data_IF_928316542715
#
_entry.id   IF_928316542715
#
_cell.length_a   1.000
_cell.length_b   1.000
_cell.length_c   1.000
_cell.angle_alpha   90.00
_cell.angle_beta   90.00
_cell.angle_gamma   90.00
#
_symmetry.space_group_name_H-M   'P 1'
#
loop_
_entity.id
_entity.type
_entity.pdbx_description
1 polymer ?
#
# COMPACT_ATOMS: atom_id res chain seq x y z
N UNK A 1 -12.79 25.46 -13.95
CA UNK A 1 -12.72 24.98 -13.84
C UNK A 1 -12.20 24.28 -13.40
N UNK A 2 -12.25 24.17 -13.62
CA UNK A 2 -11.34 24.06 -13.16
C UNK A 2 -11.07 23.49 -13.06
N UNK A 3 -10.70 23.34 -12.52
CA UNK A 3 -10.25 22.55 -12.60
C UNK A 3 -9.53 22.28 -11.80
N UNK A 4 -9.42 21.74 -12.41
CA UNK A 4 -9.00 21.02 -11.75
C UNK A 4 -8.15 21.41 -11.74
N UNK A 5 -8.36 21.09 -11.38
CA UNK A 5 -7.49 20.71 -11.30
C UNK A 5 -6.97 20.45 -11.01
N UNK A 6 -7.03 20.43 -10.67
CA UNK A 6 -6.23 20.10 -10.68
C UNK A 6 -6.12 20.07 -10.10
N UNK A 7 -6.05 19.74 -10.40
CA UNK A 7 -5.43 19.68 -9.77
C UNK A 7 -4.69 19.23 -9.10
N UNK A 8 -5.01 19.52 -9.27
CA UNK A 8 -3.88 18.81 -9.06
C UNK A 8 -3.03 19.09 -8.87
N UNK A 9 -3.24 18.93 -8.87
CA UNK A 9 -2.30 19.01 -9.07
C UNK A 9 -2.07 18.71 -8.57
N UNK A 10 -1.00 18.61 -9.07
CA UNK A 10 -0.60 18.59 -8.23
C UNK A 10 0.55 18.88 -8.08
N UNK A 11 -0.06 18.39 -7.96
CA UNK A 11 0.64 18.84 -7.51
C UNK A 11 1.14 18.44 -7.02
N UNK A 12 2.16 18.52 -6.69
CA UNK A 12 2.50 17.98 -6.68
C UNK A 12 3.41 18.46 -6.51
N UNK A 13 3.06 18.44 -6.41
CA UNK A 13 4.36 18.47 -6.05
C UNK A 13 5.51 17.56 -5.64
N UNK A 14 6.42 17.75 -5.33
CA UNK A 14 7.23 16.84 -5.58
C UNK A 14 7.26 15.26 -4.76
N UNK A 15 6.45 14.90 -4.17
CA UNK A 15 6.21 13.85 -3.54
C UNK A 15 5.42 13.56 -3.93
N UNK A 16 5.38 12.47 -4.74
CA UNK A 16 3.95 11.95 -5.77
C UNK A 16 3.89 10.71 -5.25
N UNK A 17 2.91 10.48 -4.23
CA UNK A 17 2.56 8.87 -4.48
C UNK A 17 1.44 8.23 -4.28
N UNK A 18 1.35 6.86 -5.13
CA UNK A 18 -0.14 7.16 -5.70
C UNK A 18 -0.59 5.82 -5.36
N UNK A 19 -1.79 5.49 -4.68
CA UNK A 19 -2.29 4.24 -4.87
C UNK A 19 -3.35 3.49 -5.45
N UNK A 20 -3.04 2.53 -5.72
CA UNK A 20 -4.37 2.35 -7.35
C UNK A 20 -4.15 0.87 -6.69
N UNK A 21 -5.59 0.37 -6.72
CA UNK A 21 -6.37 -1.13 -6.40
C UNK A 21 -6.74 -1.99 -8.10
N UNK A 22 -5.98 -3.32 -8.15
CA UNK A 22 -6.85 -3.88 -8.82
C UNK A 22 -7.36 -5.22 -8.31
N UNK A 23 -8.21 -5.86 -9.14
CA UNK A 23 -8.93 -6.96 -8.14
C UNK A 23 -9.13 -8.04 -9.20
N UNK A 24 -8.62 -9.26 -9.28
CA UNK A 24 -9.25 -10.64 -9.42
C UNK A 24 -9.71 -11.47 -8.71
N UNK A 25 -10.67 -11.92 -9.16
CA UNK A 25 -11.66 -12.88 -7.69
C UNK A 25 -11.80 -12.26 -6.69
N UNK A 26 -11.59 -13.07 -5.63
CA UNK A 26 -11.26 -13.20 -4.45
C UNK A 26 -9.76 -12.14 -3.84
N UNK A 27 -8.94 -11.94 -5.01
CA UNK A 27 -8.14 -11.09 -4.75
C UNK A 27 -7.60 -9.61 -5.31
N UNK A 28 -7.45 -8.59 -3.72
CA UNK A 28 -7.12 -7.07 -3.69
C UNK A 28 -5.57 -6.94 -3.99
N UNK A 29 -5.44 -6.01 -5.23
CA UNK A 29 -3.96 -5.70 -5.03
C UNK A 29 -3.95 -4.00 -4.60
N UNK A 30 -2.87 -3.96 -3.63
CA UNK A 30 -3.30 -2.35 -3.63
C UNK A 30 -1.44 -2.11 -4.03
N UNK A 31 -1.29 -1.76 -5.09
CA UNK A 31 -0.09 -0.76 -5.91
C UNK A 31 0.20 0.47 -4.78
N UNK A 32 1.14 0.62 -4.47
CA UNK A 32 1.85 1.97 -4.03
C UNK A 32 3.03 2.24 -4.76
N UNK A 33 2.94 3.52 -5.00
CA UNK A 33 4.03 4.44 -5.99
C UNK A 33 5.02 5.27 -5.63
N UNK A 34 5.82 5.58 -5.21
CA UNK A 34 6.56 6.47 -5.11
C UNK A 34 6.60 6.67 -3.56
N UNK A 35 6.81 7.17 -2.64
CA UNK A 35 6.76 7.64 -1.35
C UNK A 35 5.51 6.76 -0.59
N UNK A 36 5.74 5.90 0.34
CA UNK A 36 4.58 5.25 0.74
C UNK A 36 5.04 5.72 2.25
N UNK A 37 4.17 6.73 3.04
CA UNK A 37 4.38 7.43 3.77
C UNK A 37 2.86 7.83 4.52
N UNK A 38 2.74 8.48 5.72
CA UNK A 38 1.62 8.89 5.92
C UNK A 38 0.86 9.51 5.05
N UNK A 39 1.21 10.43 4.15
CA UNK A 39 0.46 11.14 2.92
C UNK A 39 -0.01 10.03 1.91
N UNK A 40 -0.10 8.61 2.45
CA UNK A 40 -1.06 7.70 1.61
C UNK A 40 -2.25 7.34 2.11
N UNK A 41 -1.77 7.73 3.99
CA UNK A 41 -2.58 7.20 4.99
C UNK A 41 -4.30 6.94 4.57
N UNK A 42 -4.67 7.91 4.27
CA UNK A 42 -6.15 7.70 3.36
C UNK A 42 -6.23 6.98 2.62
N UNK A 43 -5.91 6.75 1.09
CA UNK A 43 -5.91 6.29 0.13
C UNK A 43 -5.09 5.09 0.07
N UNK A 44 -4.56 4.77 1.32
CA UNK A 44 -4.18 3.38 1.48
C UNK A 44 -5.20 2.32 2.03
N UNK A 45 -6.04 3.04 3.28
CA UNK A 45 -6.81 2.41 3.88
C UNK A 45 -8.43 2.41 3.17
N UNK A 46 -8.85 3.19 2.18
CA UNK A 46 -9.27 3.07 1.32
C UNK A 46 -9.41 2.28 0.43
N UNK A 47 -8.27 1.84 -0.34
CA UNK A 47 -8.43 0.84 -0.92
C UNK A 47 -8.54 -0.40 -0.67
N UNK A 48 -8.32 -0.74 0.69
CA UNK A 48 -8.59 -2.09 1.51
C UNK A 48 -10.00 -2.05 1.76
N UNK A 49 -10.39 -1.25 2.41
CA UNK A 49 -11.90 -0.46 2.73
C UNK A 49 -12.72 -0.88 1.77
N UNK A 50 -12.78 -0.47 0.70
CA UNK A 50 -13.43 -0.34 -0.28
C UNK A 50 -13.73 -1.42 -1.51
N UNK A 51 -13.41 -2.74 -0.76
CA UNK A 51 -13.78 -4.07 -1.23
C UNK A 51 -15.00 -4.28 -1.46
N UNK A 52 -15.23 -4.15 -2.68
CA UNK A 52 -16.87 -4.54 -2.83
C UNK A 52 -16.94 -5.96 -2.91
N UNK A 53 -16.26 -6.72 -2.71
CA UNK A 53 -16.27 -8.22 -2.50
C UNK A 53 -15.81 -8.78 -1.52
N UNK A 54 -16.06 -10.15 -1.01
CA UNK A 54 -14.98 -10.69 0.21
C UNK A 54 -13.82 -10.36 0.03
N UNK A 55 -12.81 -10.68 0.17
CA UNK A 55 -11.80 -10.51 -0.08
C UNK A 55 -10.78 -11.78 0.56
N UNK A 56 -9.90 -12.86 -0.24
CA UNK A 56 -9.41 -13.80 0.53
C UNK A 56 -7.64 -13.89 0.98
N UNK A 57 -7.19 -12.43 -0.44
CA UNK A 57 -5.75 -12.34 -0.39
C UNK A 57 -5.67 -10.79 -0.77
N UNK A 58 -4.81 -10.34 0.09
CA UNK A 58 -4.87 -8.93 -0.20
C UNK A 58 -2.94 -8.94 -0.22
N UNK A 59 -2.69 -8.20 -1.41
CA UNK A 59 -1.33 -8.41 -2.23
C UNK A 59 -0.95 -6.92 -2.20
N UNK A 60 0.12 -6.25 -1.63
CA UNK A 60 0.76 -4.97 -1.52
C UNK A 60 1.99 -5.01 -2.23
N UNK A 61 1.75 -4.40 -3.33
CA UNK A 61 2.73 -4.57 -4.55
C UNK A 61 2.87 -3.08 -4.42
N UNK A 62 5.08 -3.30 -3.95
CA UNK A 62 5.61 -2.55 -3.66
C UNK A 62 6.84 -2.13 -5.30
N UNK A 63 6.24 -2.47 -6.44
CA UNK A 63 6.99 -2.42 -6.96
C UNK A 63 7.78 -0.83 -7.37
N UNK A 64 6.53 -0.02 -7.48
CA UNK A 64 6.82 1.39 -7.15
C UNK A 64 7.43 1.93 -6.16
N UNK A 65 7.40 1.35 -5.19
CA UNK A 65 7.73 2.30 -4.00
C UNK A 65 9.12 2.50 -4.20
N UNK A 66 9.95 3.62 -3.82
CA UNK A 66 10.70 4.19 -3.68
C UNK A 66 11.54 4.33 -2.08
N UNK A 67 10.72 4.79 -1.29
CA UNK A 67 10.44 5.07 0.24
C UNK A 67 9.40 4.50 1.18
N UNK A 68 9.94 3.70 2.41
CA UNK A 68 8.66 3.76 3.48
C UNK A 68 9.32 4.10 4.54
N UNK A 69 8.37 4.88 5.38
CA UNK A 69 8.78 5.49 6.72
C UNK A 69 7.89 4.77 8.00
N UNK A 70 8.08 4.77 9.26
CA UNK A 70 7.31 3.90 10.02
C UNK A 70 5.87 4.24 10.09
N UNK A 71 5.44 5.67 9.42
CA UNK A 71 4.23 5.21 9.24
C UNK A 71 3.22 4.13 8.41
N UNK A 72 3.81 3.91 7.29
CA UNK A 72 4.02 2.94 6.59
C UNK A 72 3.48 1.52 6.81
N UNK A 73 4.73 1.58 8.03
CA UNK A 73 5.06 0.38 8.81
C UNK A 73 3.41 -0.12 9.41
N UNK A 74 3.27 0.93 10.17
CA UNK A 74 2.05 1.07 11.25
C UNK A 74 0.51 0.81 10.33
N UNK A 75 0.86 1.83 8.89
CA UNK A 75 -0.20 1.05 7.87
C UNK A 75 -0.32 -0.25 7.26
N UNK A 76 0.41 -0.65 7.18
CA UNK A 76 0.67 -1.92 7.03
C UNK A 76 0.11 -3.07 8.11
N UNK A 77 0.34 -2.81 9.13
CA UNK A 77 0.22 -3.66 10.55
C UNK A 77 -1.45 -3.64 10.85
N UNK A 78 -2.34 -2.29 10.27
CA UNK A 78 -3.24 -2.16 10.53
C UNK A 78 -4.11 -2.79 9.42
N UNK A 79 -3.55 -2.90 8.06
CA UNK A 79 -4.13 -3.79 6.94
C UNK A 79 -4.19 -5.42 7.67
N UNK A 80 -3.22 -5.85 7.85
CA UNK A 80 -2.90 -7.17 8.30
C UNK A 80 -4.15 -7.42 9.81
N UNK A 81 -4.35 -6.57 10.66
CA UNK A 81 -4.83 -6.50 11.19
C UNK A 81 -6.49 -6.71 10.63
N UNK A 82 -7.19 -5.81 10.12
CA UNK A 82 -8.03 -5.36 9.01
C UNK A 82 -8.45 -6.65 8.70
N UNK A 83 -7.65 -7.79 7.53
CA UNK A 83 -8.04 -8.56 7.02
C UNK A 83 -8.28 -9.88 8.01
N UNK A 84 -8.05 -10.10 8.74
CA UNK A 84 -8.41 -11.29 9.58
C UNK A 84 -7.71 -12.61 9.02
N UNK A 85 -8.98 -13.16 8.95
CA UNK A 85 -8.36 -14.57 8.39
C UNK A 85 -7.92 -15.00 6.94
N UNK A 86 -7.54 -13.51 6.25
CA UNK A 86 -7.50 -13.40 4.92
C UNK A 86 -5.61 -13.42 4.87
N UNK A 87 -5.54 -13.81 3.37
CA UNK A 87 -4.00 -13.64 3.18
C UNK A 87 -3.27 -12.62 3.19
N UNK A 88 -1.97 -12.03 3.84
CA UNK A 88 -1.69 -10.29 3.23
C UNK A 88 -0.05 -11.04 2.79
N UNK A 89 0.08 -10.42 1.55
CA UNK A 89 1.46 -10.77 1.19
C UNK A 89 1.70 -9.51 0.51
N UNK A 90 3.27 -9.06 0.67
CA UNK A 90 3.74 -8.12 0.09
C UNK A 90 5.27 -8.27 -0.67
N UNK A 91 4.50 -7.55 -2.12
CA UNK A 91 5.75 -8.59 -3.42
C UNK A 91 6.34 -7.00 -3.88
N UNK A 92 7.82 -7.58 -4.35
CA UNK A 92 7.70 -6.67 -5.32
C UNK A 92 8.82 -5.35 -4.46
N UNK A 93 9.29 -5.68 -3.63
CA UNK A 93 9.91 -4.27 -2.59
C UNK A 93 11.23 -4.43 -3.23
N UNK A 94 11.54 -3.12 -3.39
CA UNK A 94 12.83 -2.88 -3.71
C UNK A 94 14.14 -3.17 -2.53
N UNK A 95 14.79 -3.54 -2.66
CA UNK A 95 15.76 -4.42 -1.63
C UNK A 95 16.13 -3.19 -0.39
N UNK A 96 16.29 -2.05 -0.90
CA UNK A 96 16.36 -0.83 0.30
C UNK A 96 14.98 -0.88 1.46
N UNK A 97 13.69 -1.05 1.01
CA UNK A 97 11.76 -1.19 1.43
C UNK A 97 11.96 -2.39 1.90
N UNK A 98 12.66 -3.57 0.82
CA UNK A 98 12.93 -5.25 1.46
C UNK A 98 13.09 -5.11 2.93
N UNK A 99 14.90 -4.34 3.21
CA UNK A 99 15.61 -4.76 4.23
C UNK A 99 14.93 -3.81 5.79
N UNK A 100 13.95 -2.77 4.95
CA UNK A 100 13.37 -2.02 6.72
C UNK A 100 12.18 -2.99 6.77
N UNK A 101 11.28 -3.80 6.19
CA UNK A 101 10.50 -4.37 6.31
C UNK A 101 11.09 -5.77 7.13
N UNK A 102 12.36 -6.04 6.60
CA UNK A 102 12.77 -7.52 7.45
C UNK A 102 13.48 -7.27 8.84
N UNK A 103 13.73 -5.83 9.07
CA UNK A 103 14.82 -5.29 10.46
C UNK A 103 13.22 -5.21 10.87
N UNK A 104 12.09 -4.76 10.75
CA UNK A 104 11.07 -4.50 11.70
C UNK A 104 10.57 -6.10 11.73
N UNK A 105 10.79 -7.19 11.13
CA UNK A 105 10.31 -8.76 11.37
C UNK A 105 8.96 -9.21 10.81
N UNK A 106 8.64 -8.12 9.72
CA UNK A 106 7.42 -8.25 8.94
C UNK A 106 7.59 -9.32 8.65
N UNK A 107 8.47 -10.24 8.07
CA UNK A 107 8.44 -11.41 7.08
C UNK A 107 7.69 -12.15 8.19
N UNK A 108 7.21 -11.87 9.68
CA UNK A 108 6.69 -13.18 10.31
C UNK A 108 5.30 -12.95 10.42
N UNK A 109 4.76 -11.80 9.87
CA UNK A 109 3.00 -11.37 9.78
C UNK A 109 2.59 -11.77 8.29
N UNK A 110 3.68 -11.14 7.32
CA UNK A 110 3.43 -11.27 6.17
C UNK A 110 4.23 -12.33 5.50
N UNK A 111 3.26 -12.94 4.53
CA UNK A 111 4.11 -13.25 3.10
C UNK A 111 5.05 -12.71 2.37
N UNK A 112 6.07 -12.21 2.06
CA UNK A 112 7.21 -11.36 1.48
C UNK A 112 7.76 -11.61 0.68
N UNK A 113 7.66 -11.58 -0.69
CA UNK A 113 8.16 -12.01 -1.48
C UNK A 113 9.80 -11.25 -2.31
#
# INVERSE_FOLDING_TARGET
>A
MPQPIGKTAARDTGSSNTVRTSSFGSCLTIHVEGRFDFNCHQQFRRAYEGAAAPVTEYVVDLRGTEYIDSAALGMLLVLRESAGSATVRITNSRPAVRKILQIANFNTLFSID
#
